data_IF_986421902630
#
_entry.id   IF_986421902630
#
_cell.length_a   1.000
_cell.length_b   1.000
_cell.length_c   1.000
_cell.angle_alpha   90.00
_cell.angle_beta   90.00
_cell.angle_gamma   90.00
#
_symmetry.space_group_name_H-M   'P 1'
#
loop_
_entity.id
_entity.type
_entity.pdbx_description
1 polymer ?
#
# COMPACT_ATOMS: atom_id res chain seq x y z
N UNK A 1 17.68 -8.71 3.59
CA UNK A 1 17.04 -8.59 2.70
C UNK A 1 15.04 -8.53 3.05
N UNK A 2 15.11 -7.46 1.91
CA UNK A 2 13.87 -6.53 2.11
C UNK A 2 13.05 -6.96 1.17
N UNK A 3 12.59 -7.41 0.45
CA UNK A 3 11.46 -7.26 -0.78
C UNK A 3 10.78 -8.62 -0.32
N UNK A 4 9.54 -8.54 -0.62
CA UNK A 4 8.28 -9.79 -0.84
C UNK A 4 7.80 -8.95 -2.07
N UNK A 5 7.37 -11.06 -2.31
CA UNK A 5 5.84 -10.95 -3.29
C UNK A 5 4.50 -10.66 -2.76
N UNK A 6 4.03 -9.74 -3.59
CA UNK A 6 2.30 -9.85 -3.75
C UNK A 6 1.60 -9.52 -4.48
N UNK A 7 0.58 -10.12 -4.12
CA UNK A 7 -0.39 -10.06 -5.35
C UNK A 7 -1.57 -8.94 -4.82
N UNK A 8 -1.42 -7.92 -5.87
CA UNK A 8 -2.03 -6.82 -5.07
C UNK A 8 -2.97 -6.51 -5.93
N UNK A 9 -4.27 -6.24 -6.04
CA UNK A 9 -5.33 -6.31 -6.23
C UNK A 9 -5.47 -6.81 -8.08
N UNK A 10 -5.01 -8.21 -8.01
CA UNK A 10 -4.83 -9.14 -9.27
C UNK A 10 -3.76 -9.16 -9.67
N UNK A 11 -2.49 -8.56 -9.24
CA UNK A 11 -1.45 -8.96 -10.12
C UNK A 11 -0.11 -8.74 -9.09
N UNK A 12 0.82 -9.89 -9.57
CA UNK A 12 2.20 -9.72 -8.73
C UNK A 12 3.09 -8.68 -8.97
N UNK A 13 3.49 -8.58 -7.62
CA UNK A 13 4.57 -7.23 -7.50
C UNK A 13 5.72 -8.38 -6.59
N UNK A 14 7.00 -7.51 -6.65
CA UNK A 14 7.79 -7.74 -5.55
C UNK A 14 8.22 -6.37 -5.54
N UNK A 15 7.84 -6.17 -4.18
CA UNK A 15 8.32 -4.87 -3.39
C UNK A 15 9.38 -4.86 -2.22
N UNK A 16 10.30 -3.77 -2.16
CA UNK A 16 10.96 -3.42 -1.26
C UNK A 16 10.09 -3.05 0.35
N UNK A 17 10.69 -3.72 1.11
CA UNK A 17 10.34 -2.87 2.48
C UNK A 17 11.19 -2.26 3.09
N UNK A 18 10.38 -1.17 3.75
CA UNK A 18 10.80 -0.15 4.38
C UNK A 18 10.62 -0.29 5.82
N UNK A 19 11.37 -0.81 6.72
CA UNK A 19 11.05 -0.45 8.15
C UNK A 19 10.66 0.51 8.77
N UNK A 20 11.44 1.64 8.74
CA UNK A 20 11.57 3.06 9.05
C UNK A 20 12.83 3.10 9.80
N UNK A 21 13.68 2.48 10.00
CA UNK A 21 14.88 1.75 10.46
C UNK A 21 15.96 1.03 9.61
N UNK A 22 17.23 1.05 9.62
CA UNK A 22 18.39 0.33 9.11
C UNK A 22 18.21 -1.58 9.56
N UNK A 23 17.27 -1.60 10.29
CA UNK A 23 17.09 -2.96 11.11
C UNK A 23 15.89 -3.11 11.63
N UNK A 24 15.01 -4.31 10.78
CA UNK A 24 13.55 -4.25 11.32
C UNK A 24 13.49 -4.96 13.06
N UNK A 25 12.97 -4.54 13.79
CA UNK A 25 12.48 -5.04 14.83
C UNK A 25 11.51 -7.14 14.78
N UNK A 26 11.79 -7.89 15.75
CA UNK A 26 11.09 -9.07 15.60
C UNK A 26 9.62 -8.79 15.30
N UNK A 27 9.30 -7.91 16.08
CA UNK A 27 7.85 -7.61 15.72
C UNK A 27 7.22 -7.21 14.57
N UNK A 28 8.41 -6.23 13.70
CA UNK A 28 7.86 -6.06 12.88
C UNK A 28 8.40 -6.95 11.13
N UNK A 29 8.94 -8.11 11.39
CA UNK A 29 8.93 -8.99 11.05
C UNK A 29 7.65 -10.15 11.19
N UNK A 30 7.24 -10.39 12.36
CA UNK A 30 6.24 -11.26 12.34
C UNK A 30 4.73 -10.87 11.76
N UNK A 31 4.89 -9.67 11.90
CA UNK A 31 3.72 -8.55 11.30
C UNK A 31 3.92 -8.64 9.66
N UNK A 32 4.86 -8.71 9.22
CA UNK A 32 5.53 -8.47 7.77
C UNK A 32 4.93 -9.94 7.04
N UNK A 33 4.98 -10.88 7.84
CA UNK A 33 4.99 -12.58 7.60
C UNK A 33 3.75 -12.66 7.56
N UNK A 34 2.88 -12.03 8.67
CA UNK A 34 1.22 -12.10 8.86
C UNK A 34 0.67 -11.82 7.18
N UNK A 35 1.14 -10.28 7.41
CA UNK A 35 0.22 -9.47 5.60
C UNK A 35 0.63 -10.38 4.66
N UNK A 36 1.96 -11.05 4.75
CA UNK A 36 2.05 -11.87 3.22
C UNK A 36 1.14 -12.61 3.39
N UNK A 37 0.85 -13.69 4.48
CA UNK A 37 0.45 -15.24 4.51
C UNK A 37 -0.99 -14.33 4.47
N UNK A 38 -1.58 -13.56 4.74
CA UNK A 38 -2.75 -13.05 4.65
C UNK A 38 -3.48 -11.98 3.41
N UNK A 39 -2.35 -11.68 2.49
CA UNK A 39 -2.82 -10.99 1.48
C UNK A 39 -3.74 -11.33 0.91
N UNK A 40 -4.20 -12.03 0.46
CA UNK A 40 -5.26 -12.49 -0.56
C UNK A 40 -6.64 -11.67 -0.09
N UNK A 41 -6.72 -11.74 1.40
CA UNK A 41 -8.00 -11.28 2.00
C UNK A 41 -7.66 -9.67 2.00
N UNK A 42 -6.45 -9.16 2.22
CA UNK A 42 -6.42 -7.97 2.64
C UNK A 42 -6.21 -7.09 1.14
N UNK A 43 -5.52 -7.31 0.12
CA UNK A 43 -4.75 -6.72 -0.80
C UNK A 43 -5.91 -7.38 -2.51
N UNK A 44 -7.32 -8.13 -1.97
CA UNK A 44 -7.81 -9.01 -3.08
C UNK A 44 -8.45 -7.79 -4.24
N UNK A 45 -8.53 -6.41 -3.17
CA UNK A 45 -10.06 -5.74 -4.05
C UNK A 45 -9.15 -4.45 -4.03
N UNK A 46 -9.66 -3.47 -5.05
CA UNK A 46 -9.20 -2.34 -5.42
C UNK A 46 -10.20 -1.13 -4.97
N UNK A 47 -11.57 -1.50 -4.30
CA UNK A 47 -12.60 -0.67 -4.74
C UNK A 47 -12.19 0.48 -3.72
N UNK A 48 -11.74 0.22 -2.63
CA UNK A 48 -11.51 1.88 -1.92
C UNK A 48 -10.44 2.48 -2.04
N UNK A 49 -9.36 2.17 -3.02
CA UNK A 49 -8.33 2.64 -3.89
C UNK A 49 -9.23 3.78 -4.91
N UNK A 50 -9.69 3.10 -5.58
CA UNK A 50 -10.60 3.52 -6.29
C UNK A 50 -11.65 4.36 -6.07
N UNK A 51 -12.33 4.79 -5.35
CA UNK A 51 -13.12 5.54 -4.27
C UNK A 51 -12.55 6.64 -3.81
N UNK A 52 -11.57 6.25 -3.62
CA UNK A 52 -10.69 7.31 -2.90
C UNK A 52 -10.22 8.09 -4.39
N UNK A 53 -9.72 7.92 -5.48
CA UNK A 53 -9.28 8.46 -6.66
C UNK A 53 -10.62 9.01 -7.19
N UNK A 54 -11.69 8.76 -7.29
CA UNK A 54 -12.61 9.22 -7.49
C UNK A 54 -13.01 10.48 -6.88
N UNK A 55 -13.02 10.38 -5.08
CA UNK A 55 -13.22 11.21 -4.38
C UNK A 55 -12.15 12.74 -4.80
N UNK A 56 -11.25 12.20 -5.12
CA UNK A 56 -10.31 13.40 -5.10
C UNK A 56 -9.89 14.20 -6.55
N UNK A 57 -10.18 13.32 -7.57
CA UNK A 57 -10.00 13.42 -9.06
C UNK A 57 -10.84 12.84 -9.64
N UNK A 58 -12.38 13.12 -9.50
CA UNK A 58 -13.61 12.86 -10.11
C UNK A 58 -13.62 12.72 -11.21
N UNK A 59 -13.35 13.51 -12.25
CA UNK A 59 -13.45 13.68 -13.20
C UNK A 59 -12.23 13.11 -14.36
N UNK A 60 -11.37 12.68 -13.31
CA UNK A 60 -10.21 11.89 -14.49
C UNK A 60 -10.30 10.61 -14.54
N UNK A 61 -11.25 10.01 -13.41
CA UNK A 61 -11.13 8.79 -13.00
C UNK A 61 -12.27 8.16 -14.16
N UNK A 62 -12.02 7.72 -15.11
CA UNK A 62 -12.98 6.55 -16.51
C UNK A 62 -12.85 5.74 -16.21
N UNK A 63 -11.62 4.42 -15.26
CA UNK A 63 -11.92 3.49 -15.49
C UNK A 63 -11.88 2.57 -14.13
N UNK A 64 -12.26 1.55 -14.16
CA UNK A 64 -12.53 0.77 -12.90
C UNK A 64 -10.82 -0.02 -12.69
N UNK A 65 -10.53 -0.03 -13.88
CA UNK A 65 -8.57 -0.65 -13.41
C UNK A 65 -7.94 0.70 -12.85
N UNK A 66 -7.58 -0.17 -11.40
CA UNK A 66 -6.71 0.78 -10.63
C UNK A 66 -5.64 1.18 -11.28
N UNK A 67 -4.86 -0.12 -11.97
CA UNK A 67 -3.54 -0.09 -12.29
C UNK A 67 -3.45 1.60 -13.50
N UNK A 68 -4.37 1.76 -14.18
CA UNK A 68 -4.26 3.11 -15.22
C UNK A 68 -3.96 4.31 -13.87
N UNK A 69 -4.17 4.57 -13.03
CA UNK A 69 -3.83 5.28 -11.84
C UNK A 69 -2.63 5.13 -10.84
N UNK A 70 -2.78 4.38 -10.53
CA UNK A 70 -2.31 3.71 -9.22
C UNK A 70 -1.86 2.66 -9.12
N UNK A 71 0.33 2.83 -8.91
CA UNK A 71 1.20 1.74 -9.42
C UNK A 71 2.00 1.37 -7.66
N UNK A 72 1.50 0.37 -7.18
CA UNK A 72 2.63 0.14 -5.90
C UNK A 72 3.70 0.11 -6.26
N UNK A 73 4.66 0.85 -5.29
CA UNK A 73 6.12 0.81 -5.49
C UNK A 73 6.98 0.11 -4.32
N UNK A 74 6.27 0.59 -2.95
CA UNK A 74 7.28 0.12 -2.06
C UNK A 74 6.50 -0.43 -1.30
N UNK A 75 6.76 -1.02 0.07
CA UNK A 75 6.30 -1.04 1.32
C UNK A 75 6.79 -0.49 2.56
N UNK A 76 5.70 0.36 3.19
CA UNK A 76 6.38 1.04 4.45
C UNK A 76 5.56 0.92 5.86
N UNK A 77 6.36 0.00 7.11
CA UNK A 77 5.97 -0.08 7.95
C UNK A 77 6.72 0.32 8.79
N UNK A 78 5.61 1.31 9.54
CA UNK A 78 5.71 2.37 10.94
C UNK A 78 6.45 0.79 12.08
N UNK A 79 7.06 1.42 13.39
CA UNK A 79 8.18 0.55 14.23
C UNK A 79 7.05 0.08 14.81
N UNK A 80 6.07 0.67 14.95
CA UNK A 80 4.73 -0.24 16.17
C UNK A 80 4.68 -1.39 15.54
N UNK A 81 4.81 -1.67 14.42
CA UNK A 81 4.22 -3.17 13.67
C UNK A 81 2.95 -3.79 13.61
N UNK A 82 2.20 -2.37 13.20
CA UNK A 82 0.80 -2.18 13.58
C UNK A 82 0.71 -2.08 11.98
N UNK A 83 1.30 -0.81 12.04
CA UNK A 83 0.62 0.13 10.39
C UNK A 83 1.86 -0.11 9.32
N UNK A 84 0.88 -0.78 7.86
CA UNK A 84 1.89 -0.87 7.26
C UNK A 84 0.88 -0.59 5.64
N UNK A 85 1.84 0.28 5.18
CA UNK A 85 1.40 1.13 4.10
C UNK A 85 1.86 0.56 3.00
N UNK A 86 1.17 0.45 1.51
CA UNK A 86 1.58 0.02 0.30
C UNK A 86 1.53 1.82 -0.42
N UNK A 87 2.96 1.89 -0.32
CA UNK A 87 3.25 3.77 -1.63
C UNK A 87 2.99 3.15 -2.57
N UNK A 88 2.54 4.12 -3.54
CA UNK A 88 1.97 4.12 -4.38
C UNK A 88 2.62 5.51 -5.54
N UNK A 89 2.95 5.15 -6.98
CA UNK A 89 2.53 6.36 -7.28
C UNK A 89 1.22 6.57 -7.99
N UNK A 90 0.94 7.79 -8.23
CA UNK A 90 -0.19 8.17 -8.07
C UNK A 90 -0.31 8.83 -9.99
N UNK A 91 -1.01 9.08 -10.79
CA UNK A 91 -0.97 9.31 -12.01
C UNK A 91 -1.21 10.79 -12.08
N UNK A 92 -2.24 11.69 -11.04
CA UNK A 92 -2.40 12.81 -11.27
C UNK A 92 -1.60 13.56 -9.91
N UNK A 93 -0.99 12.94 -9.37
CA UNK A 93 0.14 13.84 -8.42
C UNK A 93 1.63 12.09 -8.25
N UNK A 94 2.34 12.49 -8.99
CA UNK A 94 3.37 12.31 -9.15
C UNK A 94 3.87 12.51 -8.56
N UNK A 95 4.68 13.68 -7.63
CA UNK A 95 5.26 14.49 -6.54
C UNK A 95 4.72 13.46 -5.36
N UNK A 96 3.70 13.37 -5.11
CA UNK A 96 3.62 12.69 -3.73
C UNK A 96 3.24 11.72 -3.86
N UNK A 97 2.25 10.99 -4.70
CA UNK A 97 2.02 9.79 -4.60
C UNK A 97 0.79 9.81 -3.12
N UNK A 98 0.53 8.22 -2.95
CA UNK A 98 -0.75 7.80 -2.66
C UNK A 98 -0.14 6.81 -1.26
N UNK A 99 -0.57 7.08 -0.25
CA UNK A 99 -0.28 5.31 0.64
C UNK A 99 -1.63 4.83 0.70
N UNK A 100 -1.95 3.50 0.43
CA UNK A 100 -2.90 2.25 0.84
C UNK A 100 -2.30 1.86 2.24
N UNK A 101 -2.99 2.38 3.29
CA UNK A 101 -2.91 1.96 4.67
C UNK A 101 -3.76 0.77 5.26
N UNK A 102 -3.13 0.16 6.12
CA UNK A 102 -3.68 -1.25 7.07
C UNK A 102 -3.40 -1.06 8.25
N UNK A 103 -3.92 -1.17 8.97
CA UNK A 103 -3.74 -1.19 10.61
C UNK A 103 -4.35 -2.82 11.12
N UNK A 104 -3.42 -3.72 12.06
CA UNK A 104 -3.55 -4.71 11.99
C UNK A 104 -4.36 -5.46 10.74
N UNK A 105 -3.93 -5.81 9.49
CA UNK A 105 -3.99 -6.58 8.60
C UNK A 105 -5.32 -6.23 8.34
N UNK A 106 -6.16 -4.59 8.48
CA UNK A 106 -7.09 -4.08 8.02
C UNK A 106 -7.23 -3.07 7.34
N UNK A 107 -7.61 -2.87 6.28
CA UNK A 107 -7.50 -1.83 5.61
C UNK A 107 -7.99 -0.43 6.80
N UNK A 108 -7.29 0.78 6.72
CA UNK A 108 -7.67 1.87 7.49
C UNK A 108 -7.95 3.08 6.73
N UNK A 109 -6.88 3.32 5.61
CA UNK A 109 -7.43 4.37 4.57
C UNK A 109 -6.46 4.87 3.61
N UNK A 110 -6.65 5.83 2.79
CA UNK A 110 -5.54 6.14 1.50
C UNK A 110 -5.40 7.49 1.95
N UNK A 111 -4.53 7.73 1.80
CA UNK A 111 -3.88 9.42 2.13
C UNK A 111 -2.97 9.87 1.33
N UNK A 112 -2.39 11.24 1.11
CA UNK A 112 -1.20 11.24 -0.17
C UNK A 112 -0.01 10.86 1.13
N UNK A 113 1.59 9.89 0.62
CA UNK A 113 2.24 9.51 1.61
C UNK A 113 3.10 10.67 2.36
N UNK A 114 3.12 12.07 2.48
CA UNK A 114 3.16 12.89 3.54
C UNK A 114 2.40 12.41 4.44
N UNK A 115 1.81 12.24 4.82
CA UNK A 115 0.66 11.96 5.81
C UNK A 115 0.90 10.50 6.73
N UNK A 116 1.74 9.90 6.07
CA UNK A 116 2.24 8.76 6.98
C UNK A 116 3.43 8.53 7.19
N UNK A 117 4.27 9.48 6.51
CA UNK A 117 6.12 9.66 7.14
C UNK A 117 6.28 9.94 7.95
#
# INVERSE_FOLDING_TARGET
MNKVKLNIWGRDFKLMVDFDDDKPTDKQIEALESFVAQQDAILGDSKKVLDYCKKVDKDRITSDNVFKYVMPHYIYMKRNAKTIAIMCNYKFDMEHGIAVVFENNKFNKVVVQDKIL
#
